data_IF_601453449292
#
_entry.id   IF_601453449292
#
_cell.length_a   1.000
_cell.length_b   1.000
_cell.length_c   1.000
_cell.angle_alpha   90.00
_cell.angle_beta   90.00
_cell.angle_gamma   90.00
#
_symmetry.space_group_name_H-M   'P 1'
#
loop_
_entity.id
_entity.type
_entity.pdbx_description
1 polymer ?
#
# COMPACT_ATOMS: atom_id res chain seq x y z
N UNK A 1 -13.43 -6.80 -4.39
CA UNK A 1 -14.40 -6.31 -3.63
C UNK A 1 -14.53 -4.93 -3.48
N UNK A 2 -13.54 -4.16 -3.19
CA UNK A 2 -13.62 -2.81 -3.33
C UNK A 2 -15.23 -1.89 -4.14
N UNK A 3 -14.65 -2.27 -5.65
CA UNK A 3 -16.19 -1.90 -6.39
C UNK A 3 -17.61 -2.48 -5.92
N UNK A 4 -17.13 -3.67 -5.38
CA UNK A 4 -18.78 -4.06 -5.05
C UNK A 4 -19.12 -3.25 -3.92
N UNK A 5 -18.06 -2.88 -3.06
CA UNK A 5 -18.54 -2.18 -1.79
C UNK A 5 -18.77 -0.77 -1.60
N UNK A 6 -18.60 -0.16 -2.96
CA UNK A 6 -18.42 1.01 -3.61
C UNK A 6 -17.59 1.82 -2.61
N UNK A 7 -16.53 1.18 -2.52
CA UNK A 7 -15.40 2.29 -1.85
C UNK A 7 -15.09 3.31 -2.28
N UNK A 8 -14.91 4.22 -1.34
CA UNK A 8 -14.24 5.35 -2.13
C UNK A 8 -12.88 5.26 -2.07
N UNK A 9 -12.08 4.67 -1.12
CA UNK A 9 -10.42 4.50 -1.20
C UNK A 9 -10.22 3.25 -0.37
N UNK A 10 -8.93 2.44 -0.81
CA UNK A 10 -8.98 1.37 0.58
C UNK A 10 -7.16 1.66 1.12
N UNK A 11 -7.05 0.68 2.37
CA UNK A 11 -5.71 0.89 3.11
C UNK A 11 -5.58 -0.66 2.57
N UNK A 12 -4.20 -1.17 2.25
CA UNK A 12 -3.49 -2.49 1.76
C UNK A 12 -2.72 -2.62 3.09
N UNK A 13 -3.28 -3.71 3.79
CA UNK A 13 -2.45 -4.42 4.71
C UNK A 13 -1.74 -5.81 4.57
N UNK A 14 -0.43 -6.01 5.03
CA UNK A 14 -0.09 -7.57 5.08
C UNK A 14 0.75 -8.02 6.28
N UNK A 15 1.03 -8.62 6.57
CA UNK A 15 2.18 -9.03 7.89
C UNK A 15 3.33 -9.95 7.02
N UNK A 16 4.54 -9.52 8.01
CA UNK A 16 5.38 -10.24 7.94
C UNK A 16 5.84 -11.30 9.07
N UNK A 17 5.81 -12.75 8.93
CA UNK A 17 5.53 -13.59 10.07
C UNK A 17 7.14 -13.56 10.53
N UNK A 18 7.94 -13.21 9.50
CA UNK A 18 9.58 -12.90 10.38
C UNK A 18 9.32 -11.98 11.60
N UNK A 19 8.53 -11.27 11.69
CA UNK A 19 8.26 -10.23 12.86
C UNK A 19 8.78 -8.81 11.99
N UNK A 20 9.96 -8.70 11.03
CA UNK A 20 10.25 -7.43 10.63
C UNK A 20 9.56 -7.03 9.64
N UNK A 21 8.97 -5.46 9.76
CA UNK A 21 8.18 -4.89 9.26
C UNK A 21 8.84 -4.41 7.25
N UNK A 22 10.23 -4.51 7.34
CA UNK A 22 10.98 -3.61 6.50
C UNK A 22 10.31 -4.18 5.36
N UNK A 23 10.26 -3.14 4.50
CA UNK A 23 9.69 -3.34 2.95
C UNK A 23 10.66 -4.15 1.97
N UNK A 24 10.05 -5.40 1.78
CA UNK A 24 10.95 -5.82 0.04
C UNK A 24 11.08 -5.38 -1.05
N UNK A 25 11.90 -5.75 -2.29
CA UNK A 25 11.26 -5.15 -3.82
C UNK A 25 9.85 -5.23 -3.78
N UNK A 26 9.67 -6.34 -3.61
CA UNK A 26 8.02 -7.01 -4.20
C UNK A 26 6.91 -6.43 -3.01
N UNK A 27 7.15 -6.14 -1.89
CA UNK A 27 6.30 -5.19 -1.33
C UNK A 27 6.67 -3.51 -2.25
N UNK A 28 7.22 -3.35 -2.62
CA UNK A 28 6.88 -1.83 -3.59
C UNK A 28 6.64 -2.40 -4.91
N UNK A 29 7.08 -2.81 -5.22
CA UNK A 29 6.31 -3.38 -6.95
C UNK A 29 5.20 -4.05 -7.01
N UNK A 30 4.66 -4.54 -5.86
CA UNK A 30 2.53 -4.61 -6.04
C UNK A 30 2.08 -3.42 -5.58
N UNK A 31 2.60 -2.20 -4.19
CA UNK A 31 2.37 -1.01 -4.13
C UNK A 31 2.27 -0.41 -5.51
N UNK A 32 2.91 -0.18 -6.35
CA UNK A 32 2.90 0.54 -7.53
C UNK A 32 1.85 0.22 -8.32
N UNK A 33 1.59 -1.48 -8.36
CA UNK A 33 0.64 -1.74 -9.20
C UNK A 33 -0.71 -1.65 -8.42
N UNK A 34 -0.82 -1.94 -7.59
CA UNK A 34 -2.33 -1.50 -6.87
C UNK A 34 -2.63 -0.19 -6.74
N UNK A 35 -1.47 0.93 -6.47
CA UNK A 35 -1.75 2.31 -7.12
C UNK A 35 -2.08 2.56 -8.41
N UNK A 36 -1.46 2.48 -9.27
CA UNK A 36 -1.93 2.65 -10.84
C UNK A 36 -3.49 1.46 -10.63
N UNK A 37 -3.46 0.63 -10.57
CA UNK A 37 -5.19 -0.17 -10.49
C UNK A 37 -5.97 0.86 -10.00
N UNK A 38 -5.69 1.31 -8.63
CA UNK A 38 -6.69 2.17 -7.86
C UNK A 38 -7.05 3.76 -8.51
N UNK A 39 -6.23 4.11 -9.22
CA UNK A 39 -5.63 5.41 -9.63
C UNK A 39 -6.76 4.76 -11.64
N UNK A 40 -6.93 3.90 -11.99
CA UNK A 40 -7.82 3.41 -13.39
C UNK A 40 -9.37 3.67 -12.83
N UNK A 41 -9.28 3.38 -11.45
CA UNK A 41 -10.81 2.53 -11.26
C UNK A 41 -11.28 3.62 -10.73
N UNK A 42 -10.85 4.85 -9.85
CA UNK A 42 -11.15 5.39 -9.71
C UNK A 42 -11.28 5.73 -7.58
N UNK A 43 -10.54 4.72 -7.34
CA UNK A 43 -10.08 4.34 -5.75
C UNK A 43 -8.83 4.31 -4.72
N UNK A 44 -8.85 5.34 -4.68
CA UNK A 44 -7.40 5.19 -3.89
C UNK A 44 -7.22 4.65 -3.18
N UNK A 45 -5.79 4.26 -3.33
CA UNK A 45 -4.96 3.53 -2.68
C UNK A 45 -4.26 4.68 -1.34
N UNK A 46 -4.81 4.92 -0.40
CA UNK A 46 -4.16 5.54 0.64
C UNK A 46 -2.92 4.95 1.14
N UNK A 47 -3.04 4.30 1.71
CA UNK A 47 -1.64 3.55 2.16
C UNK A 47 -1.02 1.65 1.70
N UNK A 48 -0.24 1.76 1.93
CA UNK A 48 0.48 0.08 2.69
C UNK A 48 0.64 0.11 3.63
N UNK A 49 0.28 -0.76 4.89
CA UNK A 49 1.33 -1.20 6.01
C UNK A 49 1.69 -2.60 5.58
N UNK A 50 2.72 -2.70 6.29
CA UNK A 50 3.43 -3.99 6.31
C UNK A 50 3.69 -3.98 7.93
N UNK A 51 2.89 -4.97 8.80
CA UNK A 51 3.04 -5.10 9.91
C UNK A 51 3.81 -6.36 10.14
N UNK A 52 4.37 -6.01 11.61
CA UNK A 52 5.40 -7.14 12.15
C UNK A 52 5.32 -7.27 13.35
N UNK A 53 6.19 -7.80 14.19
CA UNK A 53 5.86 -8.50 15.67
C UNK A 53 5.54 -7.34 16.22
N UNK A 54 6.63 -6.34 16.65
CA UNK A 54 6.80 -5.01 17.60
C UNK A 54 6.07 -3.76 16.64
N UNK A 55 5.63 -3.38 15.70
CA UNK A 55 4.99 -2.12 15.02
C UNK A 55 4.73 -2.72 13.24
N UNK A 56 4.36 -1.54 12.68
CA UNK A 56 4.43 -1.17 11.13
C UNK A 56 4.99 -0.82 10.52
N UNK A 57 5.12 -0.43 9.38
CA UNK A 57 5.66 0.68 8.01
C UNK A 57 4.86 0.82 7.56
N UNK A 58 4.90 2.41 6.91
CA UNK A 58 3.86 2.61 6.21
C UNK A 58 5.06 2.74 5.08
N UNK A 59 4.42 2.35 4.05
CA UNK A 59 5.29 2.79 2.58
C UNK A 59 4.63 4.08 2.02
N UNK A 60 3.31 4.57 2.30
CA UNK A 60 3.05 6.14 2.10
C UNK A 60 4.36 6.92 2.74
N UNK A 61 4.23 7.10 3.91
CA UNK A 61 5.23 7.83 4.33
C UNK A 61 6.85 7.56 4.42
N UNK A 62 7.27 6.56 3.16
CA UNK A 62 8.81 5.94 3.34
C UNK A 62 8.68 6.64 2.04
N UNK A 63 7.79 7.06 0.94
CA UNK A 63 7.49 8.02 -0.81
C UNK A 63 8.04 6.24 -1.09
N UNK A 64 7.46 5.17 -0.70
CA UNK A 64 8.05 3.96 -1.73
C UNK A 64 6.64 3.07 -1.92
N UNK A 65 6.78 3.50 -3.52
CA UNK A 65 5.58 2.26 -4.26
C UNK A 65 4.72 3.48 -4.62
N UNK A 66 4.23 5.09 -4.30
CA UNK A 66 3.74 5.79 -4.87
C UNK A 66 4.16 6.89 -5.47
N UNK A 67 3.73 7.01 -6.67
CA UNK A 67 4.03 8.31 -7.27
C UNK A 67 4.47 9.77 -6.13
N UNK A 68 5.46 9.99 -6.39
CA UNK A 68 5.74 11.55 -6.27
C UNK A 68 4.97 12.49 -6.43
N UNK A 69 4.20 13.73 -5.90
CA UNK A 69 2.90 14.38 -6.12
C UNK A 69 4.14 15.80 -6.78
N UNK A 70 4.54 15.40 -8.05
CA UNK A 70 5.70 16.49 -8.77
C UNK A 70 4.12 17.80 -8.27
N UNK A 71 5.09 19.34 -7.45
CA UNK A 71 4.43 19.52 -7.08
C UNK A 71 4.70 21.11 -8.05
#
# INVERSE_FOLDING_TARGET
DAIRQNAASIVVVHNHPSGDPAPSAQDIALTVELDQAGRLLGIDVLDHLIVGSHGHISLRRLGLGFPRNAG
#
